data_IF_691696338413
#
_entry.id   IF_691696338413
#
_cell.length_a   1.000
_cell.length_b   1.000
_cell.length_c   1.000
_cell.angle_alpha   90.00
_cell.angle_beta   90.00
_cell.angle_gamma   90.00
#
_symmetry.space_group_name_H-M   'P 1'
#
loop_
_entity.id
_entity.type
_entity.pdbx_description
1 polymer ?
#
# COMPACT_ATOMS: atom_id res chain seq x y z
N UNK A 1 2.23 -7.30 -3.06
CA UNK A 1 1.86 -6.10 -3.56
C UNK A 1 1.68 -5.50 -2.86
N UNK A 2 1.85 -3.96 -3.42
CA UNK A 2 1.45 -2.74 -2.58
C UNK A 2 0.15 -2.24 -3.74
N UNK A 3 -1.20 -2.27 -2.54
CA UNK A 3 -2.57 -1.55 -3.00
C UNK A 3 -2.34 -0.07 -2.32
N UNK A 4 -2.77 0.70 -3.70
CA UNK A 4 -3.47 1.76 -3.12
C UNK A 4 -3.43 2.88 -4.17
N UNK A 5 -4.06 3.99 -3.86
CA UNK A 5 -4.57 4.99 -4.14
C UNK A 5 -3.08 5.72 -5.34
N UNK A 6 -3.71 6.55 -6.16
CA UNK A 6 -2.19 7.54 -6.91
C UNK A 6 -2.24 8.74 -5.82
N UNK A 7 -0.72 8.73 -5.63
CA UNK A 7 -0.11 9.16 -4.98
C UNK A 7 -0.05 9.20 -3.45
N UNK A 8 -0.33 7.88 -3.08
CA UNK A 8 0.03 7.51 -1.95
C UNK A 8 1.19 6.84 -1.49
N UNK A 9 2.02 6.82 -2.29
CA UNK A 9 4.21 6.57 -1.92
C UNK A 9 4.40 5.46 -2.02
N UNK A 10 3.47 4.36 -2.87
CA UNK A 10 3.99 3.62 -2.97
C UNK A 10 5.36 3.21 -3.75
N UNK A 11 5.68 3.96 -4.89
CA UNK A 11 6.87 3.95 -5.19
C UNK A 11 8.05 4.63 -4.36
N UNK A 12 7.90 5.55 -4.26
CA UNK A 12 8.57 6.13 -3.12
C UNK A 12 8.92 5.38 -1.47
N UNK A 13 8.17 4.18 -1.50
CA UNK A 13 7.98 3.30 -0.27
C UNK A 13 9.29 2.47 -0.94
N UNK A 14 9.07 1.85 -2.06
CA UNK A 14 9.86 1.21 -2.80
C UNK A 14 11.48 1.09 -2.82
N UNK A 15 11.46 2.56 -3.42
CA UNK A 15 12.92 3.18 -3.18
C UNK A 15 13.32 3.50 -1.69
N UNK A 16 12.61 3.54 -1.06
CA UNK A 16 13.12 4.00 0.36
C UNK A 16 13.72 2.70 0.88
N UNK A 17 13.49 1.41 0.12
CA UNK A 17 13.40 0.05 0.80
C UNK A 17 14.52 -0.56 0.07
N UNK A 18 15.50 0.61 -0.88
CA UNK A 18 16.21 -0.11 -1.43
C UNK A 18 15.67 -0.45 -2.56
N UNK A 19 14.76 -0.69 -3.77
CA UNK A 19 14.26 -1.14 -4.84
C UNK A 19 14.41 0.10 -5.95
N UNK A 20 14.50 -0.41 -7.20
CA UNK A 20 14.24 0.70 -8.16
C UNK A 20 13.02 0.31 -9.19
N UNK A 21 11.75 0.96 -8.80
CA UNK A 21 10.60 0.72 -9.66
C UNK A 21 10.93 1.22 -11.08
N UNK A 22 10.49 0.30 -12.39
CA UNK A 22 11.03 0.66 -13.56
C UNK A 22 10.71 2.12 -14.17
N UNK A 23 11.46 2.43 -14.66
CA UNK A 23 10.96 4.00 -15.42
C UNK A 23 10.11 3.64 -16.84
N UNK A 24 9.65 5.05 -16.86
CA UNK A 24 8.40 4.95 -17.79
C UNK A 24 7.39 4.88 -17.48
N UNK A 25 5.87 4.72 -18.16
CA UNK A 25 4.90 4.76 -17.61
C UNK A 25 4.25 3.61 -18.93
N UNK A 26 4.17 2.46 -18.10
CA UNK A 26 3.02 1.64 -18.60
C UNK A 26 1.85 1.51 -18.73
N UNK A 27 0.96 2.47 -19.38
CA UNK A 27 -0.89 2.20 -18.87
C UNK A 27 -1.43 0.97 -18.35
N UNK A 28 -1.95 0.81 -16.86
CA UNK A 28 -2.42 -0.54 -16.88
C UNK A 28 -1.77 -1.56 -17.02
N UNK A 29 -0.49 -1.42 -16.77
CA UNK A 29 0.64 -2.45 -16.17
C UNK A 29 1.10 -2.90 -14.77
N UNK A 30 1.15 -4.17 -14.46
CA UNK A 30 1.52 -4.50 -13.18
C UNK A 30 2.98 -4.36 -13.29
N UNK A 31 3.35 -3.28 -12.53
CA UNK A 31 4.95 -3.42 -12.45
C UNK A 31 5.65 -3.95 -11.43
N UNK A 32 6.94 -4.51 -11.44
CA UNK A 32 7.82 -5.21 -10.71
C UNK A 32 8.73 -4.30 -10.00
N UNK A 33 9.36 -4.80 -8.85
CA UNK A 33 10.33 -3.95 -8.25
C UNK A 33 11.12 -5.04 -7.23
N UNK A 34 12.05 -5.52 -7.97
CA UNK A 34 12.27 -6.58 -6.49
C UNK A 34 11.63 -7.58 -6.17
N UNK A 35 11.18 -7.94 -4.94
CA UNK A 35 9.94 -9.11 -4.55
C UNK A 35 8.78 -7.91 -4.22
N UNK A 36 8.66 -6.57 -4.72
CA UNK A 36 7.49 -5.70 -5.06
C UNK A 36 6.89 -5.85 -6.17
N UNK A 37 5.31 -5.82 -6.39
CA UNK A 37 4.71 -6.21 -7.54
C UNK A 37 3.53 -4.71 -6.77
N UNK A 38 3.67 -4.12 -7.63
CA UNK A 38 2.75 -2.61 -7.91
C UNK A 38 1.90 -2.67 -9.19
N UNK A 39 0.08 -3.12 -8.92
CA UNK A 39 -0.47 -2.99 -9.61
C UNK A 39 -0.73 -1.04 -9.71
N UNK A 40 -1.02 -1.00 -11.12
CA UNK A 40 -1.87 0.48 -11.58
C UNK A 40 -2.75 1.14 -10.33
N UNK A 41 -2.24 2.51 -9.71
CA UNK A 41 -3.69 2.97 -8.99
C UNK A 41 -4.92 2.59 -9.64
N UNK A 42 -5.17 2.67 -10.79
CA UNK A 42 -6.80 2.32 -11.30
C UNK A 42 -7.17 1.09 -11.25
N UNK A 43 -6.71 -0.20 -10.71
CA UNK A 43 -6.80 -0.98 -10.51
C UNK A 43 -7.57 -1.00 -9.27
N UNK A 44 -7.23 0.10 -7.93
CA UNK A 44 -8.07 -0.20 -6.63
C UNK A 44 -9.34 0.98 -6.85
N UNK A 45 -9.11 2.29 -7.90
CA UNK A 45 -9.71 3.37 -7.88
C UNK A 45 -11.07 2.59 -8.68
N UNK A 46 -11.06 1.55 -9.58
CA UNK A 46 -11.84 1.32 -10.35
C UNK A 46 -12.60 0.18 -10.10
N UNK A 47 -13.90 -0.57 -9.60
CA UNK A 47 -14.09 -1.89 -9.29
C UNK A 47 -14.05 -2.55 -10.59
N UNK A 48 -14.40 -2.24 -11.51
CA UNK A 48 -14.04 -2.76 -12.70
C UNK A 48 -12.72 -3.36 -12.77
N UNK A 49 -11.92 -3.01 -12.23
CA UNK A 49 -10.22 -3.91 -12.68
C UNK A 49 -10.64 -4.75 -11.03
N UNK A 50 -11.26 -4.86 -9.95
CA UNK A 50 -10.78 -5.36 -8.69
C UNK A 50 -10.54 -7.45 -9.01
N UNK A 51 -10.80 -7.69 -10.46
CA UNK A 51 -10.83 -8.79 -10.45
C UNK A 51 -9.26 -9.52 -10.91
N UNK A 52 -8.87 -8.06 -11.75
CA UNK A 52 -7.21 -7.83 -12.11
C UNK A 52 -6.37 -7.70 -10.76
N UNK A 53 -6.75 -6.97 -10.13
CA UNK A 53 -6.17 -6.88 -8.83
C UNK A 53 -6.19 -8.58 -7.78
N UNK A 54 -7.33 -9.07 -7.68
CA UNK A 54 -7.59 -10.63 -7.34
C UNK A 54 -6.83 -11.29 -8.31
N UNK A 55 -6.20 -11.62 -9.68
CA UNK A 55 -5.12 -12.40 -10.02
C UNK A 55 -3.93 -11.70 -9.87
N UNK A 56 -3.70 -10.76 -9.69
CA UNK A 56 -2.42 -10.23 -9.83
C UNK A 56 -1.70 -10.81 -8.12
N UNK A 57 -2.73 -10.90 -7.13
CA UNK A 57 -2.65 -10.93 -5.44
C UNK A 57 -2.05 -12.42 -5.42
N UNK A 58 -2.62 -13.41 -6.72
CA UNK A 58 -2.36 -15.02 -6.38
C UNK A 58 -0.72 -14.71 -6.46
N UNK A 59 0.03 -14.19 -7.12
CA UNK A 59 1.79 -14.28 -7.38
C UNK A 59 2.32 -13.98 -6.20
N UNK A 60 1.32 -13.45 -4.78
CA UNK A 60 1.90 -12.70 -3.90
C UNK A 60 1.78 -13.47 -2.71
N UNK A 61 2.33 -13.43 -1.77
CA UNK A 61 2.69 -13.61 0.00
C UNK A 61 1.46 -12.79 0.72
N UNK A 62 1.83 -11.67 0.81
CA UNK A 62 1.31 -10.63 1.22
C UNK A 62 0.91 -9.20 0.63
N UNK A 63 -0.04 -9.00 0.91
CA UNK A 63 -1.01 -7.61 0.56
C UNK A 63 -0.03 -6.73 1.57
N UNK A 64 -0.15 -5.23 0.59
CA UNK A 64 0.31 -4.26 1.80
C UNK A 64 -1.17 -3.54 1.18
N UNK A 65 -2.12 -2.38 2.05
CA UNK A 65 -3.06 -1.51 1.59
C UNK A 65 -2.45 -0.37 2.21
N UNK A 66 -2.10 0.44 1.58
CA UNK A 66 -1.55 1.65 1.47
C UNK A 66 -2.52 2.81 1.61
N UNK A 67 -2.48 3.66 2.63
CA UNK A 67 -3.46 5.07 2.91
C UNK A 67 -2.39 5.70 2.88
N UNK A 68 -2.50 6.97 2.26
CA UNK A 68 -2.36 8.24 2.71
C UNK A 68 -3.20 8.83 3.93
N UNK A 69 -2.25 8.85 5.25
CA UNK A 69 -3.05 9.75 6.18
C UNK A 69 -3.65 11.50 6.28
N UNK A 70 -2.85 12.05 4.71
CA UNK A 70 -3.56 13.35 4.56
C UNK A 70 -4.91 13.51 4.31
N UNK A 71 -5.23 11.78 3.56
CA UNK A 71 -6.79 11.95 2.57
C UNK A 71 -7.93 11.68 3.47
N UNK A 72 -9.13 12.49 3.58
CA UNK A 72 -10.20 13.02 4.09
C UNK A 72 -11.17 11.35 3.80
N UNK A 73 -10.45 10.40 2.43
CA UNK A 73 -11.02 9.52 2.14
C UNK A 73 -10.51 8.45 1.70
N UNK A 74 -11.20 7.13 1.73
CA UNK A 74 -10.23 6.16 1.32
C UNK A 74 -10.71 5.44 0.14
N UNK A 75 -9.95 4.61 -0.57
CA UNK A 75 -10.64 3.45 -1.83
C UNK A 75 -10.63 2.24 -1.14
N UNK A 76 -10.53 1.79 0.16
CA UNK A 76 -10.31 0.29 0.17
C UNK A 76 -11.85 0.43 1.31
N UNK A 77 -13.29 -0.73 0.00
CA UNK A 77 -14.15 -0.49 0.70
C UNK A 77 -14.41 -1.78 1.89
N UNK A 78 -15.33 -1.22 2.88
CA UNK A 78 -15.48 -2.29 4.22
C UNK A 78 -15.70 -3.37 3.74
N UNK A 79 -14.15 -4.55 4.68
CA UNK A 79 -14.55 -5.33 4.38
C UNK A 79 -13.50 -6.09 3.49
N UNK A 80 -12.98 -5.13 2.51
CA UNK A 80 -11.96 -5.65 1.34
C UNK A 80 -10.85 -6.41 1.55
N UNK A 81 -10.25 -6.54 2.69
CA UNK A 81 -9.15 -7.60 2.56
C UNK A 81 -9.54 -8.70 2.91
N UNK A 82 -11.43 -9.09 2.78
CA UNK A 82 -11.53 -10.64 3.09
C UNK A 82 -11.70 -11.08 1.87
N UNK A 83 -11.41 -10.25 0.84
CA UNK A 83 -11.27 -10.67 -1.04
C UNK A 83 -10.40 -11.60 -1.05
N UNK A 84 -9.28 -11.61 -0.11
CA UNK A 84 -7.84 -11.98 -0.47
C UNK A 84 -7.76 -12.99 0.50
N UNK A 85 -6.87 -14.32 -0.07
CA UNK A 85 -6.26 -14.89 0.96
C UNK A 85 -5.28 -15.25 1.52
N UNK A 86 -4.56 -14.17 0.59
CA UNK A 86 -2.88 -13.72 0.96
C UNK A 86 -2.90 -12.52 2.55
N UNK A 87 -1.79 -13.01 3.38
CA UNK A 87 -1.84 -11.95 4.27
C UNK A 87 -1.57 -10.61 4.36
N UNK A 88 -2.94 -10.03 4.62
CA UNK A 88 -2.88 -8.49 4.32
C UNK A 88 -2.41 -7.27 5.55
N UNK A 89 -1.41 -6.72 5.51
CA UNK A 89 -1.45 -5.60 6.58
C UNK A 89 -1.54 -4.13 6.01
N UNK A 90 -1.74 -3.03 6.88
CA UNK A 90 -2.51 -2.07 6.37
C UNK A 90 -0.76 -1.06 6.61
N UNK A 91 -0.73 -0.49 5.98
CA UNK A 91 0.78 0.95 6.36
C UNK A 91 -0.40 2.13 5.92
N UNK A 92 0.12 3.09 6.68
CA UNK A 92 -0.30 4.42 6.41
C UNK A 92 0.70 5.54 6.50
N UNK A 93 1.26 6.48 5.46
CA UNK A 93 2.00 6.84 4.63
C UNK A 93 2.11 8.87 4.97
N UNK A 94 2.93 9.32 4.58
CA UNK A 94 2.59 10.89 5.27
C UNK A 94 2.38 11.27 6.40
N UNK A 95 2.71 10.41 7.66
CA UNK A 95 2.17 10.81 9.26
C UNK A 95 3.18 12.36 9.52
N UNK A 96 3.74 12.95 8.56
CA UNK A 96 4.88 14.09 8.77
C UNK A 96 4.05 14.94 8.37
N UNK A 97 3.05 15.09 7.36
CA UNK A 97 2.21 16.27 6.48
C UNK A 97 1.77 17.09 8.18
N UNK A 98 1.29 18.30 7.80
CA UNK A 98 0.88 19.15 8.46
C UNK A 98 -1.42 18.61 8.45
N UNK A 99 -1.38 18.14 7.43
CA UNK A 99 -2.77 17.26 7.11
C UNK A 99 -2.74 16.00 7.37
N UNK A 100 -2.08 15.45 8.19
CA UNK A 100 -1.88 14.21 8.14
C UNK A 100 -3.25 14.32 9.11
N UNK A 101 -4.11 13.17 9.59
CA UNK A 101 -4.99 12.17 10.61
C UNK A 101 -4.68 11.12 10.38
N UNK A 102 -3.52 10.21 10.94
CA UNK A 102 -3.55 9.07 11.51
C UNK A 102 -4.25 7.95 12.13
N UNK A 103 -5.46 8.37 12.93
CA UNK A 103 -6.57 7.76 13.47
C UNK A 103 -7.51 7.61 12.43
N UNK A 104 -7.80 8.91 11.60
CA UNK A 104 -9.00 8.47 11.03
C UNK A 104 -7.96 7.43 9.57
N UNK A 105 -6.86 7.64 9.11
CA UNK A 105 -6.52 6.60 8.44
C UNK A 105 -6.61 4.94 8.85
N UNK A 106 -6.34 4.72 9.99
CA UNK A 106 -6.44 3.69 10.83
C UNK A 106 -7.53 3.31 11.19
N UNK A 107 -8.41 4.23 11.21
CA UNK A 107 -10.24 3.59 11.14
C UNK A 107 -10.39 2.96 9.49
N UNK A 108 -10.62 3.83 8.57
CA UNK A 108 -10.73 3.41 6.62
C UNK A 108 -9.70 2.29 6.70
N UNK A 109 -8.65 1.54 7.33
CA UNK A 109 -7.98 0.49 7.46
C UNK A 109 -8.88 -1.07 7.75
N UNK A 110 -8.76 0.04 9.03
CA UNK A 110 -9.97 -1.47 10.20
C UNK A 110 -10.75 -1.67 9.81
N UNK A 111 -11.81 -0.38 8.93
CA UNK A 111 -13.25 -1.01 8.74
C UNK A 111 -12.95 -2.13 6.98
N UNK A 112 -11.73 -1.95 6.60
CA UNK A 112 -11.38 -3.00 5.23
C UNK A 112 -10.62 -4.18 5.61
N UNK A 113 -10.97 -4.50 7.06
CA UNK A 113 -10.65 -5.56 7.77
C UNK A 113 -9.31 -6.02 7.76
N UNK A 114 -8.60 -5.01 8.11
CA UNK A 114 -7.33 -4.84 8.51
C UNK A 114 -6.87 -5.24 10.00
N UNK A 115 -6.05 -5.89 10.62
CA UNK A 115 -5.75 -5.82 12.04
C UNK A 115 -4.20 -5.36 12.54
N UNK A 116 -3.42 -6.01 11.13
CA UNK A 116 -1.87 -5.25 11.65
C UNK A 116 -1.41 -4.07 10.87
N UNK A 117 -1.61 -2.82 11.24
CA UNK A 117 -1.35 -1.47 11.07
C UNK A 117 0.12 -1.13 11.40
N UNK A 118 0.38 -0.50 10.18
CA UNK A 118 1.91 0.03 10.52
C UNK A 118 1.81 1.56 10.17
N UNK A 119 2.55 2.38 10.65
CA UNK A 119 3.21 4.03 10.53
C UNK A 119 4.06 4.23 9.79
N UNK A 120 4.76 4.89 8.60
CA UNK A 120 5.71 4.82 8.51
C UNK A 120 5.92 6.56 7.73
N UNK A 121 7.05 7.11 8.09
CA UNK A 121 7.37 8.39 7.36
C UNK A 121 8.50 7.52 6.53
N UNK A 122 8.72 7.90 5.34
CA UNK A 122 9.22 7.15 4.03
C UNK A 122 10.56 8.62 4.05
N UNK A 123 10.27 9.64 4.14
CA UNK A 123 11.29 10.44 4.31
C UNK A 123 12.16 10.43 5.43
N UNK A 124 11.86 9.89 6.36
CA UNK A 124 12.63 8.96 7.37
C UNK A 124 13.94 8.25 6.84
N UNK A 125 13.69 7.55 5.35
CA UNK A 125 14.23 6.47 4.91
C UNK A 125 14.62 5.07 6.09
N UNK A 126 14.96 3.87 4.80
CA UNK A 126 15.14 2.62 5.28
C UNK A 126 15.23 2.29 6.96
N UNK A 127 15.97 3.49 7.47
CA UNK A 127 16.94 3.04 9.00
C UNK A 127 16.13 3.49 10.37
N UNK A 128 15.09 4.53 9.74
CA UNK A 128 13.53 4.34 11.07
C UNK A 128 13.66 3.66 11.41
N UNK A 129 13.40 3.27 12.83
CA UNK A 129 12.47 1.90 13.92
C UNK A 129 11.62 1.65 12.84
N UNK A 130 10.47 2.31 12.69
CA UNK A 130 8.89 2.01 11.89
C UNK A 130 9.43 1.67 10.59
N UNK A 131 9.92 1.75 9.65
CA UNK A 131 10.63 1.46 8.30
C UNK A 131 10.96 -0.21 8.78
N UNK A 132 11.84 -0.48 9.11
CA UNK A 132 12.73 -1.54 9.75
C UNK A 132 11.64 -2.70 10.33
N UNK A 133 10.34 -2.04 11.33
CA UNK A 133 9.76 -3.38 11.70
C UNK A 133 8.91 -3.73 10.82
N UNK A 134 8.31 -2.80 9.35
CA UNK A 134 7.37 -2.84 8.62
C UNK A 134 8.25 -3.67 7.67
N UNK A 135 9.77 -3.28 7.00
CA UNK A 135 10.18 -4.28 6.33
C UNK A 135 10.22 -6.00 6.79
N UNK A 136 10.67 -6.12 8.21
CA UNK A 136 10.70 -7.07 8.83
C UNK A 136 9.48 -8.01 8.36
N UNK A 137 8.02 -7.10 8.40
CA UNK A 137 6.83 -8.13 8.40
C UNK A 137 6.09 -8.59 6.91
N UNK A 138 7.06 -7.68 6.27
CA UNK A 138 7.07 -8.17 4.90
C UNK A 138 8.26 -9.21 4.22
N UNK A 139 9.01 -9.37 4.62
CA UNK A 139 10.29 -9.87 4.41
C UNK A 139 10.19 -11.19 4.73
#
# INVERSE_FOLDING_TARGET
>A
MLIGEKGVGRRSLVHALGFAPPAGLCPLAVEYAGPFVLPPAEFMENRRFYRALITSAMECRTLVFVQDATRATSAFPPGFARTFNQRVLGLITKPDSPRANTARAGRFLASAGLQAIHTVNILEGAESAAMKEFAREIF
#
